data_IF_682252789201
#
_entry.id   IF_682252789201
#
_cell.length_a   1.000
_cell.length_b   1.000
_cell.length_c   1.000
_cell.angle_alpha   90.00
_cell.angle_beta   90.00
_cell.angle_gamma   90.00
#
_symmetry.space_group_name_H-M   'P 1'
#
loop_
_entity.id
_entity.type
_entity.pdbx_description
1 polymer ?
#
# COMPACT_ATOMS: atom_id res chain seq x y z
N UNK A 1 15.27 8.53 -11.18
CA UNK A 1 14.24 8.71 -11.90
C UNK A 1 14.21 10.18 -12.12
N UNK A 2 13.71 10.36 -13.10
CA UNK A 2 13.64 11.58 -14.19
C UNK A 2 12.04 12.74 -13.16
N UNK A 3 12.15 13.46 -12.53
CA UNK A 3 11.03 14.32 -12.81
C UNK A 3 9.95 14.51 -13.79
N UNK A 4 9.09 14.04 -13.95
CA UNK A 4 7.91 14.84 -15.25
C UNK A 4 7.15 15.22 -14.38
N UNK A 5 6.10 16.01 -15.35
CA UNK A 5 4.75 16.78 -14.77
C UNK A 5 4.02 15.70 -13.76
N UNK A 6 3.85 14.84 -14.54
CA UNK A 6 2.92 13.57 -14.05
C UNK A 6 3.75 13.04 -12.68
N UNK A 7 4.35 12.88 -12.93
CA UNK A 7 5.17 12.36 -11.38
C UNK A 7 5.08 13.04 -10.31
N UNK A 8 5.41 14.48 -10.27
CA UNK A 8 5.09 15.57 -9.31
C UNK A 8 3.64 15.46 -8.93
N UNK A 9 2.98 15.77 -9.97
CA UNK A 9 1.53 15.50 -9.63
C UNK A 9 1.02 14.37 -8.90
N UNK A 10 1.45 12.91 -9.29
CA UNK A 10 0.98 11.79 -8.58
C UNK A 10 1.91 11.63 -7.22
N UNK A 11 2.83 12.79 -6.91
CA UNK A 11 3.46 12.37 -5.51
C UNK A 11 3.16 12.95 -4.95
N UNK A 12 2.13 14.38 -5.37
CA UNK A 12 1.43 15.33 -4.34
C UNK A 12 0.10 14.94 -3.85
N UNK A 13 -0.32 13.85 -5.19
CA UNK A 13 -1.66 13.31 -4.25
C UNK A 13 -1.29 12.08 -3.06
N UNK A 14 -0.38 11.66 -3.41
CA UNK A 14 0.08 10.58 -2.99
C UNK A 14 0.35 10.83 -1.21
N UNK A 15 0.99 11.92 -1.18
CA UNK A 15 1.96 12.34 0.39
C UNK A 15 1.08 13.85 0.99
N UNK A 16 0.44 14.45 -0.27
CA UNK A 16 -0.15 15.58 0.66
C UNK A 16 -1.18 15.54 1.88
N UNK A 17 -1.71 14.31 2.52
CA UNK A 17 -2.48 14.24 3.07
C UNK A 17 -2.38 13.45 4.20
N UNK A 18 -1.04 13.03 4.54
CA UNK A 18 -0.64 12.87 5.43
C UNK A 18 -0.45 10.68 5.14
N UNK A 19 0.02 9.98 6.37
CA UNK A 19 -0.30 8.38 5.79
C UNK A 19 -1.00 7.89 4.89
N UNK A 20 -1.68 7.18 3.87
CA UNK A 20 -2.59 6.38 3.78
C UNK A 20 -1.78 5.53 2.79
N UNK A 21 -3.31 4.70 2.41
CA UNK A 21 -2.45 3.59 1.35
C UNK A 21 -3.54 3.38 0.55
N UNK A 22 -2.97 3.50 -1.00
CA UNK A 22 -3.54 3.69 -2.32
C UNK A 22 -3.94 2.52 -2.71
N UNK A 23 -4.66 1.90 -4.10
CA UNK A 23 -4.20 0.92 -5.07
C UNK A 23 -4.12 1.92 -6.52
N UNK A 24 -3.91 1.54 -7.00
CA UNK A 24 -3.23 2.35 -8.62
C UNK A 24 -5.09 2.86 -9.19
N UNK A 25 -5.54 1.65 -8.92
CA UNK A 25 -6.94 2.07 -9.70
C UNK A 25 -7.23 3.47 -8.82
N UNK A 26 -7.39 3.52 -7.21
CA UNK A 26 -7.72 4.37 -6.53
C UNK A 26 -7.04 5.92 -6.97
N UNK A 27 -5.36 5.78 -7.48
CA UNK A 27 -5.01 6.84 -7.00
C UNK A 27 -5.05 7.44 -8.59
N UNK A 28 -5.58 6.50 -9.71
CA UNK A 28 -5.84 6.96 -11.55
C UNK A 28 -7.01 7.53 -11.21
N UNK A 29 -7.84 7.47 -10.77
CA UNK A 29 -9.06 8.51 -10.35
C UNK A 29 -9.02 9.29 -9.61
N UNK A 30 -8.41 9.19 -8.98
CA UNK A 30 -8.16 10.81 -8.10
C UNK A 30 -7.28 11.77 -9.33
N UNK A 31 -6.53 11.10 -10.35
CA UNK A 31 -5.72 11.60 -10.77
C UNK A 31 -6.32 12.40 -11.75
N UNK A 32 -7.50 11.45 -12.61
CA UNK A 32 -8.64 12.12 -13.61
C UNK A 32 -9.26 13.04 -12.98
N UNK A 33 -9.70 12.66 -11.72
CA UNK A 33 -10.64 14.13 -11.19
C UNK A 33 -9.51 15.72 -11.01
N UNK A 34 -8.44 15.28 -10.98
CA UNK A 34 -7.56 16.43 -11.04
C UNK A 34 -7.04 16.41 -12.33
N UNK A 35 -7.61 16.03 -13.22
CA UNK A 35 -7.74 16.70 -14.83
C UNK A 35 -6.08 16.41 -15.24
N UNK A 36 -5.68 15.37 -14.56
CA UNK A 36 -3.95 14.82 -14.99
C UNK A 36 -4.25 14.01 -16.45
N UNK A 37 -3.87 13.71 -17.67
CA UNK A 37 -3.96 13.03 -18.62
C UNK A 37 -2.89 12.20 -18.41
N UNK A 38 -3.19 10.94 -17.92
CA UNK A 38 -2.32 9.75 -18.34
C UNK A 38 -3.63 8.37 -18.09
N UNK A 39 -2.00 7.53 -18.62
CA UNK A 39 -2.67 6.33 -18.77
C UNK A 39 -2.84 5.35 -17.36
N UNK A 40 -3.75 4.27 -17.01
CA UNK A 40 -3.19 3.18 -16.00
C UNK A 40 -1.53 2.81 -15.95
N UNK A 41 -1.41 2.38 -17.04
CA UNK A 41 0.40 1.94 -16.93
C UNK A 41 1.31 2.81 -16.41
N UNK A 42 0.77 4.71 -17.07
CA UNK A 42 1.91 5.36 -16.23
C UNK A 42 1.77 5.30 -14.32
N UNK A 43 0.16 5.17 -14.11
CA UNK A 43 -0.11 5.42 -12.76
C UNK A 43 0.79 4.16 -12.15
N UNK A 44 0.77 2.55 -12.95
CA UNK A 44 1.78 1.27 -12.27
C UNK A 44 2.68 1.58 -12.32
N UNK A 45 3.16 2.31 -13.16
CA UNK A 45 5.09 2.49 -13.42
C UNK A 45 5.47 2.82 -12.50
N UNK A 46 4.92 4.34 -12.16
CA UNK A 46 5.07 5.53 -11.28
C UNK A 46 5.26 5.16 -9.88
N UNK A 47 3.83 4.22 -9.20
CA UNK A 47 4.14 3.69 -8.00
C UNK A 47 5.58 2.65 -8.04
N UNK A 48 5.29 1.37 -9.24
CA UNK A 48 6.86 0.86 -9.06
C UNK A 48 7.66 1.28 -8.74
N UNK A 49 7.57 2.59 -9.28
CA UNK A 49 9.37 3.54 -9.29
C UNK A 49 9.66 3.63 -8.10
N UNK A 50 8.37 4.39 -7.34
CA UNK A 50 8.50 5.29 -5.89
C UNK A 50 8.61 4.09 -5.04
N UNK A 51 7.81 2.80 -5.15
CA UNK A 51 8.51 1.57 -4.48
C UNK A 51 9.89 0.95 -4.01
N UNK A 52 10.52 0.90 -5.30
CA UNK A 52 11.65 0.81 -5.56
C UNK A 52 12.79 1.86 -4.91
N UNK A 53 12.31 2.65 -4.98
CA UNK A 53 13.06 3.59 -4.44
C UNK A 53 12.77 4.36 -3.02
N UNK A 54 12.41 3.20 -2.19
CA UNK A 54 12.01 3.21 -0.75
C UNK A 54 10.53 3.89 -0.52
N UNK A 55 10.00 5.28 -1.25
CA UNK A 55 9.16 6.02 -0.97
C UNK A 55 7.91 5.59 -0.40
N UNK A 56 7.27 4.02 -1.05
CA UNK A 56 5.74 3.45 -0.73
C UNK A 56 6.24 2.31 -0.61
N UNK A 57 5.78 1.49 0.25
CA UNK A 57 5.92 -0.25 0.46
C UNK A 57 4.79 -0.62 0.02
N UNK A 58 4.57 -1.73 -0.88
CA UNK A 58 3.86 -2.67 -1.46
C UNK A 58 3.20 -3.51 -0.57
N UNK A 59 1.77 -3.77 -0.84
CA UNK A 59 1.45 -4.83 0.26
C UNK A 59 0.27 -5.57 -0.83
N UNK A 60 0.64 -7.12 -0.80
CA UNK A 60 -0.58 -7.18 -1.67
C UNK A 60 -0.81 -8.36 -0.39
N UNK A 61 -2.37 -8.54 0.09
CA UNK A 61 -2.92 -9.27 1.17
C UNK A 61 -3.17 -10.75 0.44
N UNK A 62 -3.57 -10.87 -1.08
CA UNK A 62 -4.52 -11.75 -1.57
C UNK A 62 -3.75 -12.27 -3.41
N UNK A 63 -2.55 -11.53 -3.30
CA UNK A 63 -1.84 -12.13 -4.53
C UNK A 63 -2.30 -11.54 -5.98
N UNK A 64 -3.53 -11.06 -5.59
CA UNK A 64 -4.49 -10.63 -6.96
C UNK A 64 -4.52 -9.17 -6.80
N UNK A 65 -4.04 -8.20 -5.64
CA UNK A 65 -4.39 -7.04 -5.50
C UNK A 65 -3.21 -6.29 -5.01
N UNK A 66 -3.05 -5.41 -5.11
CA UNK A 66 -1.37 -4.56 -4.65
C UNK A 66 -2.26 -2.83 -3.95
N UNK A 67 -1.78 -3.01 -2.60
CA UNK A 67 -1.94 -1.83 -2.42
C UNK A 67 -0.14 -0.88 -1.69
N UNK A 68 -0.47 0.52 -2.46
CA UNK A 68 1.10 1.12 -1.94
C UNK A 68 0.48 2.07 -0.90
N UNK A 69 1.40 2.01 0.46
CA UNK A 69 1.46 2.55 1.87
C UNK A 69 2.54 3.96 1.53
N UNK A 70 2.11 4.71 1.81
CA UNK A 70 3.08 5.85 2.20
C UNK A 70 3.58 5.66 3.41
N UNK A 71 3.25 4.95 4.53
CA UNK A 71 4.00 4.46 5.65
C UNK A 71 4.48 3.35 5.40
N UNK A 72 6.35 3.62 5.61
CA UNK A 72 6.97 2.60 4.87
C UNK A 72 7.48 1.44 6.24
N UNK A 73 6.98 2.05 7.35
CA UNK A 73 7.09 1.37 8.48
C UNK A 73 6.67 -0.24 8.82
N UNK A 74 7.28 -0.66 9.20
CA UNK A 74 6.42 -2.21 9.32
C UNK A 74 5.13 -2.35 10.40
N UNK A 75 4.02 -2.30 9.95
CA UNK A 75 2.65 -2.23 11.25
C UNK A 75 1.45 -3.23 10.34
N UNK A 76 0.88 -4.05 11.33
CA UNK A 76 -0.14 -4.94 10.25
C UNK A 76 -1.55 -4.08 9.74
N UNK A 77 -2.22 -4.75 9.20
CA UNK A 77 -3.15 -4.05 8.44
C UNK A 77 -4.58 -5.19 8.19
N UNK A 78 -5.82 -4.50 8.83
CA UNK A 78 -6.77 -5.37 8.20
C UNK A 78 -7.15 -5.28 6.95
N UNK A 79 -7.14 -6.50 6.02
CA UNK A 79 -8.11 -6.50 4.83
C UNK A 79 -9.63 -7.09 5.08
N UNK A 80 -10.37 -6.52 4.43
CA UNK A 80 -11.42 -6.44 4.19
C UNK A 80 -11.35 -8.05 2.88
N UNK A 81 -12.06 -9.10 2.71
CA UNK A 81 -12.15 -9.85 2.03
C UNK A 81 -12.95 -9.72 0.94
N UNK A 82 -12.47 -9.64 -0.29
CA UNK A 82 -13.56 -9.35 -1.41
C UNK A 82 -13.21 -7.66 -1.69
N UNK A 83 -13.39 -7.20 -0.66
CA UNK A 83 -13.38 -5.45 -0.65
C UNK A 83 -11.73 -4.89 -1.16
N UNK A 84 -11.90 -3.36 -1.48
CA UNK A 84 -10.70 -2.68 -1.84
C UNK A 84 -10.70 -2.06 -0.45
N UNK A 85 -10.38 -2.69 0.76
CA UNK A 85 -10.50 -2.01 1.87
C UNK A 85 -9.02 -2.18 2.35
N UNK A 86 -8.02 -1.38 3.17
CA UNK A 86 -6.91 -2.03 3.70
C UNK A 86 -6.70 -0.81 4.72
N UNK A 87 -6.96 -1.18 6.46
CA UNK A 87 -7.15 -0.20 7.07
C UNK A 87 -5.97 -0.68 8.16
N UNK A 88 -5.27 0.36 8.51
CA UNK A 88 -4.17 -0.37 9.52
C UNK A 88 -4.73 -0.44 10.86
N UNK A 89 -4.36 -1.60 11.89
CA UNK A 89 -4.58 -2.46 13.00
C UNK A 89 -4.19 -1.01 13.92
N UNK A 90 -4.98 -0.41 14.92
CA UNK A 90 -4.90 0.75 15.68
C UNK A 90 -3.86 0.30 16.88
N UNK A 91 -3.53 -1.15 17.04
CA UNK A 91 -3.06 -1.48 18.06
C UNK A 91 -1.94 -1.71 17.55
N UNK A 92 -0.40 -1.22 18.53
CA UNK A 92 0.67 -2.35 17.92
C UNK A 92 0.69 -3.45 18.62
N UNK A 93 1.13 -4.45 17.16
CA UNK A 93 1.60 -6.09 17.63
C UNK A 93 2.40 -6.30 18.26
N UNK A 94 2.97 -6.75 18.93
CA UNK A 94 4.50 -7.20 20.01
C UNK A 94 5.14 -7.73 18.89
N UNK A 95 6.10 -6.84 18.52
CA UNK A 95 6.93 -6.92 17.11
C UNK A 95 8.50 -7.36 17.84
N UNK A 96 8.10 -7.36 19.16
CA UNK A 96 9.76 -7.90 20.08
C UNK A 96 9.63 -9.09 19.99
N UNK A 97 8.90 -9.75 19.94
CA UNK A 97 8.58 -11.16 19.95
C UNK A 97 8.74 -11.93 18.36
N UNK A 98 9.59 -10.93 17.51
CA UNK A 98 10.21 -11.58 16.33
C UNK A 98 10.98 -12.92 16.52
N UNK A 99 10.76 -13.91 15.89
CA UNK A 99 11.57 -14.86 15.15
C UNK A 99 13.04 -14.45 15.17
N UNK A 100 14.12 -15.18 15.44
CA UNK A 100 15.57 -15.10 14.85
C UNK A 100 15.18 -15.43 13.17
N UNK A 101 15.68 -15.01 12.76
CA UNK A 101 15.96 -15.52 11.36
C UNK A 101 17.01 -16.92 11.03
N UNK A 102 16.73 -17.85 10.12
CA UNK A 102 17.68 -18.95 10.44
C UNK A 102 18.96 -18.79 10.24
N UNK A 103 19.91 -19.52 10.62
CA UNK A 103 21.33 -19.60 10.28
C UNK A 103 22.05 -18.96 8.84
N UNK A 104 23.11 -18.17 8.63
CA UNK A 104 23.21 -17.80 7.19
C UNK A 104 22.03 -16.82 6.75
N UNK A 105 20.93 -16.48 6.99
CA UNK A 105 19.71 -15.95 6.69
C UNK A 105 19.44 -14.71 7.75
N UNK A 106 18.89 -13.42 6.78
CA UNK A 106 18.27 -12.48 7.38
C UNK A 106 16.53 -12.07 7.24
N UNK A 107 15.97 -11.92 7.93
CA UNK A 107 14.46 -11.36 7.39
C UNK A 107 14.75 -10.17 6.75
N UNK A 108 13.74 -10.64 5.19
CA UNK A 108 14.30 -9.41 4.39
C UNK A 108 12.82 -8.63 4.37
N UNK A 109 11.46 -8.99 4.98
CA UNK A 109 10.32 -8.34 4.84
C UNK A 109 9.62 -9.37 5.87
N UNK A 110 9.00 -8.53 7.01
CA UNK A 110 7.73 -9.07 7.42
C UNK A 110 6.26 -8.39 6.82
N UNK A 111 5.36 -8.72 6.63
CA UNK A 111 4.09 -8.59 6.59
C UNK A 111 3.11 -9.40 7.67
N UNK A 112 2.02 -8.34 8.27
CA UNK A 112 0.94 -9.03 8.94
C UNK A 112 -0.39 -8.62 8.53
N UNK A 113 -0.66 -9.26 7.90
CA UNK A 113 -2.29 -9.07 7.22
C UNK A 113 -3.79 -10.07 7.50
N UNK A 114 -4.18 -9.16 8.47
CA UNK A 114 -5.37 -9.81 9.11
C UNK A 114 -6.37 -9.82 8.70
N UNK A 115 -7.32 -11.06 7.85
CA UNK A 115 -7.91 -11.00 6.95
C UNK A 115 -10.34 -10.97 7.47
N UNK A 116 -10.31 -9.54 7.21
CA UNK A 116 -11.51 -9.96 8.26
C UNK A 116 -12.66 -9.70 6.83
N UNK A 117 -13.94 -10.03 7.51
CA UNK A 117 -15.40 -10.12 6.37
C UNK A 117 -16.18 -9.51 7.69
N UNK A 118 -17.23 -9.17 7.11
CA UNK A 118 -18.51 -8.74 7.39
C UNK A 118 -19.56 -9.82 8.23
N UNK A 119 -19.69 -9.60 9.58
CA UNK A 119 -20.22 -10.24 10.09
C UNK A 119 -22.03 -10.55 9.25
N UNK A 120 -22.07 -12.03 8.91
CA UNK A 120 -23.63 -12.32 8.20
C UNK A 120 -24.74 -11.56 9.16
N UNK A 121 -25.79 -10.69 9.09
CA UNK A 121 -26.65 -10.19 9.42
C UNK A 121 -27.36 -11.39 10.30
N UNK A 122 -27.86 -11.15 11.48
CA UNK A 122 -28.24 -12.12 12.53
C UNK A 122 -30.08 -12.28 11.77
N UNK A 123 -30.57 -13.67 11.24
CA UNK A 123 -31.86 -13.91 10.55
C UNK A 123 -32.79 -14.49 11.59
#
# INVERSE_FOLDING_TARGET
>A
MRPTRQRIILCELLFARGDRHVTAEMLYGEAVEANLQLSMATVYNTLNQFTQAGLLRRIGPDGSRSFFDTNTSVHPHFYFDGEDILIDVPETLLLDQMPEALPGHVISRLDIIIHIRRKRAAT
#
